data_IF_285893366565
#
_entry.id   IF_285893366565
#
_cell.length_a   1.000
_cell.length_b   1.000
_cell.length_c   1.000
_cell.angle_alpha   90.00
_cell.angle_beta   90.00
_cell.angle_gamma   90.00
#
_symmetry.space_group_name_H-M   'P 1'
#
loop_
_entity.id
_entity.type
_entity.pdbx_description
1 polymer ?
#
# COMPACT_ATOMS: atom_id res chain seq x y z
N UNK A 1 27.02 7.10 37.66
CA UNK A 1 28.02 6.94 37.10
C UNK A 1 28.07 5.30 36.24
N UNK A 2 27.58 4.91 35.52
CA UNK A 2 27.19 5.32 34.00
C UNK A 2 28.13 4.55 33.06
N UNK A 3 28.16 3.34 32.58
CA UNK A 3 28.84 2.70 31.23
C UNK A 3 27.98 1.97 30.83
N UNK A 4 27.28 2.53 29.84
CA UNK A 4 26.22 1.54 29.06
C UNK A 4 27.40 0.68 28.14
N UNK A 5 26.92 -0.87 27.50
CA UNK A 5 27.24 -1.58 26.41
C UNK A 5 27.36 -1.01 25.50
N UNK A 6 28.52 -0.98 24.84
CA UNK A 6 28.97 -1.38 23.50
C UNK A 6 28.27 -2.03 22.44
N UNK A 7 27.38 -2.06 22.04
CA UNK A 7 26.55 -2.05 20.93
C UNK A 7 27.16 -2.22 19.46
N UNK A 8 27.99 -2.60 19.01
CA UNK A 8 28.75 -2.22 17.53
C UNK A 8 27.42 -2.10 16.43
N UNK A 9 27.05 -0.88 16.09
CA UNK A 9 26.47 -0.66 14.82
C UNK A 9 27.41 -0.92 13.69
N UNK A 10 27.99 -2.26 13.16
CA UNK A 10 28.63 -2.35 11.83
C UNK A 10 27.68 -2.13 10.14
N UNK A 11 28.00 -0.93 9.93
CA UNK A 11 27.66 -0.50 8.81
C UNK A 11 27.69 -1.35 7.80
N UNK A 12 26.39 -2.01 7.33
CA UNK A 12 26.14 -2.46 5.86
C UNK A 12 26.34 -1.34 4.96
N UNK A 13 27.16 -1.31 3.57
CA UNK A 13 26.99 -0.39 3.15
C UNK A 13 25.71 -0.66 2.14
N UNK A 14 24.89 0.31 2.03
CA UNK A 14 23.44 -0.12 1.26
C UNK A 14 23.49 0.41 -0.48
N UNK A 15 23.69 -0.35 -1.33
CA UNK A 15 23.92 0.01 -2.65
C UNK A 15 23.26 1.12 -2.94
N UNK A 16 23.68 2.83 -3.39
CA UNK A 16 23.34 3.74 -3.72
C UNK A 16 22.99 3.49 -5.07
N UNK A 17 21.66 3.83 -5.27
CA UNK A 17 21.28 4.43 -6.73
C UNK A 17 20.99 5.71 -6.72
N UNK A 18 22.29 6.07 -7.66
CA UNK A 18 22.86 7.13 -8.32
C UNK A 18 21.11 7.73 -9.30
N UNK A 19 20.24 8.37 -8.27
CA UNK A 19 19.31 9.80 -9.05
C UNK A 19 18.28 9.84 -8.14
N UNK A 20 18.36 9.35 -6.95
CA UNK A 20 16.97 9.90 -5.80
C UNK A 20 18.02 10.80 -5.22
N UNK A 21 18.94 11.58 -5.32
CA UNK A 21 19.61 12.40 -4.62
C UNK A 21 19.32 13.57 -5.03
N UNK A 22 18.45 13.68 -6.49
CA UNK A 22 18.50 15.46 -6.41
C UNK A 22 16.86 15.87 -6.46
N UNK A 23 16.44 14.97 -5.93
CA UNK A 23 14.63 14.81 -5.46
C UNK A 23 14.99 15.34 -3.88
N UNK A 24 15.87 15.20 -2.74
CA UNK A 24 15.89 15.33 -1.42
C UNK A 24 16.49 16.60 -1.11
N UNK A 25 17.32 17.10 -2.15
CA UNK A 25 18.21 18.27 -1.90
C UNK A 25 17.65 19.64 -1.66
N UNK A 26 16.42 20.15 -2.19
CA UNK A 26 15.91 21.77 -2.37
C UNK A 26 15.33 21.63 -1.06
N UNK A 27 14.62 20.91 -0.18
CA UNK A 27 13.69 21.46 0.75
C UNK A 27 14.13 21.63 2.10
N UNK A 28 15.13 21.27 2.59
CA UNK A 28 15.65 21.58 3.81
C UNK A 28 16.65 22.62 4.16
N UNK A 29 16.08 23.60 4.72
CA UNK A 29 16.86 24.95 5.16
C UNK A 29 17.75 24.09 6.57
N UNK A 30 19.31 24.70 5.88
CA UNK A 30 20.53 24.41 6.97
C UNK A 30 20.02 24.95 8.38
N UNK A 31 19.71 24.45 9.19
CA UNK A 31 19.35 25.44 10.87
C UNK A 31 20.91 24.93 11.49
N UNK A 32 21.12 25.79 11.56
CA UNK A 32 23.10 26.30 12.40
C UNK A 32 22.40 25.22 14.16
N UNK A 33 23.14 24.72 14.39
CA UNK A 33 23.79 24.36 15.79
C UNK A 33 22.66 24.07 16.70
N UNK A 34 23.42 22.77 16.96
CA UNK A 34 22.68 22.47 18.48
C UNK A 34 21.72 21.71 19.27
N UNK A 35 20.79 21.58 18.10
CA UNK A 35 19.36 20.86 18.37
C UNK A 35 19.01 19.55 17.69
N UNK A 36 19.46 18.56 18.33
CA UNK A 36 19.14 17.08 16.89
C UNK A 36 17.66 17.08 17.29
N UNK A 37 16.69 17.65 16.42
CA UNK A 37 15.47 17.34 16.19
C UNK A 37 15.27 15.57 16.39
N UNK A 38 15.18 14.93 17.29
CA UNK A 38 14.25 13.37 17.26
C UNK A 38 13.58 13.33 15.78
N UNK A 39 13.96 14.23 14.68
CA UNK A 39 12.90 14.15 13.05
C UNK A 39 13.14 12.21 13.38
N UNK A 40 12.33 11.76 13.66
CA UNK A 40 11.78 10.85 12.89
C UNK A 40 11.87 10.93 11.62
N UNK A 41 12.93 11.17 10.63
CA UNK A 41 13.20 11.20 9.22
C UNK A 41 12.37 9.66 8.87
N UNK A 42 11.45 9.97 8.29
CA UNK A 42 10.83 9.08 7.99
C UNK A 42 10.85 9.16 6.31
N UNK A 43 12.31 8.43 5.66
CA UNK A 43 11.98 8.21 4.27
C UNK A 43 11.16 7.38 4.05
N UNK A 44 10.19 7.78 3.24
CA UNK A 44 9.47 6.85 2.84
C UNK A 44 8.63 7.74 1.82
N UNK A 45 8.65 7.11 0.74
CA UNK A 45 7.53 7.76 -0.60
C UNK A 45 6.61 7.60 -0.07
N UNK A 46 5.53 8.39 -0.19
CA UNK A 46 4.02 8.28 -0.28
C UNK A 46 3.57 7.17 -1.29
N UNK A 47 3.92 5.97 -1.67
CA UNK A 47 3.05 4.99 -2.16
C UNK A 47 2.05 4.81 -1.63
N UNK A 48 1.03 4.51 -2.56
CA UNK A 48 -0.64 4.20 -1.98
C UNK A 48 -0.74 3.10 -1.17
N UNK A 49 -0.69 2.64 -0.46
CA UNK A 49 -0.54 1.18 0.38
C UNK A 49 -2.06 0.69 0.34
N UNK A 50 -2.42 0.12 -0.79
CA UNK A 50 -4.02 -0.39 -1.47
C UNK A 50 -4.31 -1.56 -0.45
N UNK A 51 -2.73 -2.40 0.14
CA UNK A 51 -3.23 -2.94 1.49
C UNK A 51 -3.63 -2.29 2.74
N UNK A 52 -3.46 -1.29 2.92
CA UNK A 52 -4.25 -0.72 4.66
C UNK A 52 -5.19 -0.41 4.00
N UNK A 53 -5.75 0.38 3.42
CA UNK A 53 -6.61 0.94 2.73
C UNK A 53 -7.69 0.09 2.47
N UNK A 54 -7.69 -1.10 2.16
CA UNK A 54 -8.73 -2.25 2.23
C UNK A 54 -8.87 -3.20 3.91
N UNK A 55 -7.72 -2.84 4.33
CA UNK A 55 -7.83 -3.49 6.13
C UNK A 55 -9.21 -2.03 6.67
N UNK A 56 -8.56 -0.98 6.08
CA UNK A 56 -9.85 0.30 6.51
C UNK A 56 -10.80 0.10 6.46
N UNK A 57 -10.99 -0.01 4.85
CA UNK A 57 -12.42 0.15 4.38
C UNK A 57 -13.35 -1.56 5.13
N UNK A 58 -12.65 -2.33 5.31
CA UNK A 58 -12.97 -3.21 5.63
C UNK A 58 -13.12 -3.23 6.90
N UNK A 59 -12.61 -3.04 7.64
CA UNK A 59 -13.21 -2.64 9.32
C UNK A 59 -14.53 -1.68 9.37
N UNK A 60 -14.30 -0.51 8.94
CA UNK A 60 -15.43 0.19 8.58
C UNK A 60 -17.22 -0.76 8.11
N UNK A 61 -17.01 -1.43 7.09
CA UNK A 61 -17.89 -2.31 6.53
C UNK A 61 -18.01 -3.35 7.52
N UNK A 62 -17.36 -4.17 8.38
CA UNK A 62 -17.54 -5.13 9.89
C UNK A 62 -18.80 -3.72 10.73
N UNK A 63 -18.17 -2.86 11.22
CA UNK A 63 -18.74 -1.99 11.96
C UNK A 63 -19.96 -1.58 11.58
N UNK A 64 -20.33 -1.41 10.26
CA UNK A 64 -21.61 -1.17 9.70
C UNK A 64 -22.87 -2.44 9.36
N UNK A 65 -21.97 -3.85 9.23
CA UNK A 65 -22.26 -4.48 9.57
C UNK A 65 -23.43 -4.93 11.13
N UNK A 66 -22.51 -4.74 12.10
CA UNK A 66 -22.73 -4.43 13.30
C UNK A 66 -24.02 -3.69 13.30
N UNK A 67 -23.98 -2.19 13.06
CA UNK A 67 -24.70 -1.12 12.86
C UNK A 67 -26.16 -1.56 12.28
N UNK A 68 -26.33 -2.02 11.18
CA UNK A 68 -27.42 -2.36 10.40
C UNK A 68 -27.55 -3.32 9.83
N UNK A 69 -26.97 -4.67 10.20
CA UNK A 69 -26.85 -5.74 9.97
C UNK A 69 -26.63 -6.61 8.41
N UNK A 70 -26.19 -7.44 8.11
CA UNK A 70 -25.57 -8.31 6.72
C UNK A 70 -26.52 -7.76 5.57
N UNK A 71 -27.62 -7.19 5.78
CA UNK A 71 -28.45 -6.98 4.45
C UNK A 71 -28.27 -5.58 4.14
N UNK A 72 -28.10 -4.78 5.08
CA UNK A 72 -27.34 -3.18 5.10
C UNK A 72 -26.43 -3.01 4.27
N UNK A 73 -25.13 -3.95 4.36
CA UNK A 73 -24.02 -4.00 3.51
C UNK A 73 -24.18 -4.13 2.57
N UNK A 74 -24.42 -5.58 2.07
CA UNK A 74 -24.95 -5.89 0.26
C UNK A 74 -25.79 -4.65 -0.52
N UNK A 75 -26.46 -4.06 0.31
CA UNK A 75 -27.17 -2.74 -0.59
C UNK A 75 -25.53 -1.72 -1.03
N UNK A 76 -24.71 -1.52 -0.21
CA UNK A 76 -23.89 -0.88 -0.24
C UNK A 76 -22.85 -1.36 -1.44
N UNK A 77 -22.50 -2.74 -1.47
CA UNK A 77 -21.70 -3.22 -2.24
C UNK A 77 -22.50 -4.37 -2.90
N UNK A 78 -23.38 -3.78 -4.19
CA UNK A 78 -24.35 -5.50 -4.57
C UNK A 78 -23.13 -6.06 -5.71
N UNK A 79 -21.79 -5.92 -5.82
CA UNK A 79 -20.94 -6.58 -5.80
C UNK A 79 -20.53 -8.03 -5.83
N UNK A 80 -20.92 -9.65 -6.10
CA UNK A 80 -20.40 -10.77 -5.30
C UNK A 80 -19.23 -10.66 -5.00
N UNK A 81 -18.59 -11.02 -3.51
CA UNK A 81 -17.05 -10.84 -3.22
C UNK A 81 -16.45 -11.92 -3.95
N UNK A 82 -17.00 -12.86 -4.48
CA UNK A 82 -15.73 -13.83 -5.68
C UNK A 82 -15.52 -13.05 -6.44
N UNK A 83 -16.24 -12.65 -6.86
CA UNK A 83 -15.87 -12.09 -8.24
C UNK A 83 -14.93 -10.49 -8.08
N UNK A 84 -15.04 -9.77 -7.06
CA UNK A 84 -14.38 -8.68 -6.73
C UNK A 84 -12.86 -9.33 -6.20
N UNK A 85 -12.71 -10.18 -5.49
CA UNK A 85 -11.36 -11.22 -5.25
C UNK A 85 -11.10 -11.65 -7.09
N UNK A 86 -11.35 -11.89 -7.57
CA UNK A 86 -10.94 -12.42 -8.92
C UNK A 86 -10.42 -11.44 -9.75
N UNK A 87 -11.42 -10.34 -10.03
CA UNK A 87 -10.56 -8.78 -10.76
C UNK A 87 -9.84 -8.17 -10.16
N UNK A 88 -9.85 -8.16 -8.40
CA UNK A 88 -8.51 -7.84 -8.21
C UNK A 88 -7.16 -9.00 -8.17
N UNK A 89 -7.50 -10.01 -8.28
CA UNK A 89 -5.88 -11.22 -8.13
C UNK A 89 -5.85 -10.63 -9.97
N UNK A 90 -6.42 -10.62 -10.99
CA UNK A 90 -6.23 -10.46 -12.33
C UNK A 90 -5.88 -8.93 -12.49
N UNK A 91 -6.02 -8.33 -11.90
CA UNK A 91 -5.30 -6.36 -12.10
C UNK A 91 -3.99 -6.52 -11.58
N UNK A 92 -3.76 -7.29 -9.94
CA UNK A 92 -2.53 -7.31 -9.55
C UNK A 92 -1.60 -8.16 -10.33
N UNK A 93 -2.17 -9.44 -11.01
CA UNK A 93 -1.13 -9.96 -12.02
C UNK A 93 -0.73 -9.71 -13.37
N UNK A 94 -1.94 -8.66 -14.08
CA UNK A 94 -1.42 -7.94 -15.66
C UNK A 94 -0.80 -6.95 -14.85
N UNK A 95 -0.67 -6.05 -13.93
CA UNK A 95 0.30 -5.41 -13.28
C UNK A 95 1.68 -5.96 -13.38
N UNK A 96 2.03 -6.34 -12.67
CA UNK A 96 3.07 -7.54 -12.74
C UNK A 96 3.62 -8.04 -14.19
N UNK A 97 2.64 -8.53 -15.12
CA UNK A 97 2.92 -9.02 -16.38
C UNK A 97 3.36 -7.63 -17.45
N UNK A 98 2.86 -6.55 -17.20
CA UNK A 98 2.98 -5.71 -17.63
C UNK A 98 4.63 -5.14 -17.65
N UNK A 99 5.11 -5.32 -16.65
CA UNK A 99 6.86 -5.03 -16.16
C UNK A 99 7.28 -6.01 -17.19
N UNK A 100 7.01 -7.62 -17.33
CA UNK A 100 7.57 -8.27 -18.05
C UNK A 100 7.30 -7.85 -19.35
N UNK A 101 6.40 -7.14 -20.19
CA UNK A 101 5.98 -7.11 -21.27
C UNK A 101 6.78 -5.59 -21.97
N UNK A 102 7.35 -4.79 -20.81
CA UNK A 102 8.22 -4.09 -20.89
C UNK A 102 9.99 -4.63 -20.89
N UNK A 103 10.35 -5.68 -21.09
CA UNK A 103 11.63 -6.09 -21.07
C UNK A 103 12.25 -6.07 -19.63
N UNK A 104 11.39 -5.89 -18.33
CA UNK A 104 11.96 -5.53 -17.11
C UNK A 104 11.85 -6.73 -16.30
N UNK A 105 12.02 -6.68 -14.76
CA UNK A 105 11.94 -7.91 -13.86
C UNK A 105 10.11 -7.69 -13.63
N UNK A 106 9.73 -8.93 -13.43
CA UNK A 106 8.44 -8.73 -12.99
C UNK A 106 7.86 -7.91 -11.70
N UNK A 107 7.03 -7.32 -11.30
CA UNK A 107 6.53 -6.62 -10.93
C UNK A 107 7.65 -5.52 -10.51
N UNK A 108 8.06 -5.38 -12.00
CA UNK A 108 8.85 -3.54 -11.26
C UNK A 108 8.28 -2.05 -12.10
N UNK A 109 8.27 -1.44 -11.26
CA UNK A 109 7.63 -0.27 -11.37
C UNK A 109 7.72 0.36 -12.45
N UNK A 110 7.22 0.32 -13.27
CA UNK A 110 6.98 1.32 -14.56
C UNK A 110 6.17 2.33 -13.95
N UNK A 111 7.08 3.61 -14.34
CA UNK A 111 6.29 4.86 -14.16
C UNK A 111 6.35 5.85 -15.00
N UNK A 112 5.23 6.54 -15.23
CA UNK A 112 4.51 7.29 -16.50
C UNK A 112 4.21 8.33 -15.97
N UNK A 113 4.72 9.44 -16.29
CA UNK A 113 4.40 10.72 -15.74
C UNK A 113 3.47 11.51 -16.66
N UNK A 114 2.19 11.19 -17.14
CA UNK A 114 1.10 12.28 -17.79
C UNK A 114 0.59 13.54 -17.20
N UNK A 115 1.42 14.59 -17.81
CA UNK A 115 0.52 15.64 -17.18
C UNK A 115 1.35 15.87 -15.66
N UNK A 116 2.61 15.82 -15.27
CA UNK A 116 2.97 15.23 -14.39
C UNK A 116 2.67 14.51 -12.81
N UNK A 117 1.58 13.74 -13.55
CA UNK A 117 1.05 12.91 -12.38
C UNK A 117 1.81 11.77 -12.05
N UNK A 118 2.35 11.17 -11.02
CA UNK A 118 2.93 10.24 -11.06
C UNK A 118 2.21 8.69 -11.44
N UNK A 119 2.16 8.13 -12.09
CA UNK A 119 1.24 6.84 -12.86
C UNK A 119 2.33 5.80 -12.73
N UNK A 120 1.95 4.86 -12.06
CA UNK A 120 2.57 3.36 -12.49
C UNK A 120 2.02 2.35 -12.31
N UNK A 121 2.88 1.36 -13.02
CA UNK A 121 2.17 -0.57 -12.37
C UNK A 121 2.21 -0.62 -11.12
N UNK A 122 2.58 0.19 -10.17
CA UNK A 122 2.86 0.05 -8.88
C UNK A 122 1.26 0.21 -8.07
N UNK A 123 1.02 1.33 -8.66
CA UNK A 123 -0.45 1.65 -8.57
C UNK A 123 -1.44 1.55 -9.22
N UNK A 124 -1.59 0.19 -9.69
CA UNK A 124 -2.69 -0.39 -10.84
C UNK A 124 -2.56 -2.12 -9.24
N UNK A 125 -1.39 -2.24 -9.39
CA UNK A 125 -0.68 -3.24 -8.35
C UNK A 125 -1.60 -3.43 -7.41
N UNK A 126 -1.05 -2.09 -6.45
CA UNK A 126 -2.13 -1.53 -5.20
C UNK A 126 -3.88 -1.93 -4.81
N UNK A 127 -4.14 -0.94 -6.39
CA UNK A 127 -5.85 -1.18 -6.33
C UNK A 127 -6.18 -2.92 -6.84
N UNK A 128 -4.64 -3.30 -7.10
CA UNK A 128 -5.87 -4.83 -7.32
C UNK A 128 -5.16 -5.76 -6.41
N UNK A 129 -4.59 -5.78 -5.17
CA UNK A 129 -4.77 -5.74 -3.40
C UNK A 129 -5.66 -5.38 -3.21
N UNK A 130 -5.80 -3.96 -3.25
CA UNK A 130 -7.37 -3.73 -2.43
C UNK A 130 -8.30 -4.53 -2.60
N UNK A 131 -8.51 -4.08 -3.97
CA UNK A 131 -10.02 -5.14 -4.30
C UNK A 131 -9.66 -6.91 -3.37
N UNK A 132 -9.03 -7.09 -4.07
CA UNK A 132 -8.49 -8.83 -3.19
C UNK A 132 -9.06 -8.80 -1.82
N UNK A 133 -8.28 -7.71 -0.81
CA UNK A 133 -8.45 -7.59 0.39
C UNK A 133 -10.04 -7.12 0.91
N UNK A 134 -10.68 -6.44 0.23
CA UNK A 134 -11.78 -5.87 0.92
C UNK A 134 -13.14 -6.88 -0.24
N UNK A 135 -12.75 -7.66 -1.01
CA UNK A 135 -13.62 -8.92 -1.59
C UNK A 135 -13.48 -10.02 -0.44
N UNK A 136 -12.12 -10.08 0.11
CA UNK A 136 -12.30 -11.57 1.00
C UNK A 136 -12.61 -11.10 2.23
N UNK A 137 -13.10 -10.07 2.51
CA UNK A 137 -13.32 -9.30 4.05
C UNK A 137 -14.64 -9.91 4.03
N UNK A 138 -15.00 -8.73 2.94
CA UNK A 138 -16.52 -9.43 2.71
C UNK A 138 -17.13 -10.55 2.46
N UNK A 139 -16.63 -11.52 1.79
CA UNK A 139 -16.39 -12.80 1.78
C UNK A 139 -17.02 -13.88 2.70
N UNK A 140 -15.82 -13.00 3.79
CA UNK A 140 -16.11 -13.51 5.49
C UNK A 140 -16.79 -13.23 5.96
N UNK A 141 -17.33 -12.15 5.82
CA UNK A 141 -18.94 -11.57 6.72
C UNK A 141 -19.95 -12.20 6.23
N UNK A 142 -20.01 -12.29 4.65
CA UNK A 142 -21.59 -13.26 4.18
C UNK A 142 -21.89 -14.55 4.66
N UNK A 143 -20.29 -15.40 4.98
CA UNK A 143 -20.39 -16.79 5.08
C UNK A 143 -20.52 -16.64 6.89
N UNK A 144 -19.99 -16.18 7.73
CA UNK A 144 -20.56 -16.06 9.45
C UNK A 144 -21.94 -15.34 9.31
N UNK A 145 -22.66 -14.56 8.69
CA UNK A 145 -24.08 -14.27 8.81
C UNK A 145 -24.82 -15.02 8.06
N UNK A 146 -24.41 -16.10 7.61
CA UNK A 146 -25.33 -17.21 6.88
C UNK A 146 -26.55 -16.48 5.93
N UNK A 147 -26.08 -15.56 5.37
CA UNK A 147 -27.01 -14.80 4.33
C UNK A 147 -26.83 -15.98 2.96
N UNK A 148 -28.11 -16.20 2.84
CA UNK A 148 -28.36 -17.37 1.66
C UNK A 148 -28.04 -16.09 0.06
N UNK A 149 -27.30 -16.78 -0.91
CA UNK A 149 -27.60 -15.61 -2.27
C UNK A 149 -28.37 -15.13 -2.77
#
# INVERSE_FOLDING_TARGET
MLGKAAWNTERQPFIAHPGADVFCSSAVPPLASGQRPVAVAWPQPAGWRGFIAALVAASNLMLLSLTFGSRGVRRLLPVSPARLIGCGLACATGAGLLGLLAGEAFLDGLWMFPGGLPLGSPLLFDLGVFLTVLGSAMHMQEKLTGVPD
#
